data_IF_473123901839
#
_entry.id   IF_473123901839
#
_cell.length_a   1.000
_cell.length_b   1.000
_cell.length_c   1.000
_cell.angle_alpha   90.00
_cell.angle_beta   90.00
_cell.angle_gamma   90.00
#
_symmetry.space_group_name_H-M   'P 1'
#
loop_
_entity.id
_entity.type
_entity.pdbx_description
1 polymer ?
#
# COMPACT_ATOMS: atom_id res chain seq x y z
N UNK A 1 -19.60 4.73 2.52
CA UNK A 1 -20.43 5.19 1.77
C UNK A 1 -20.57 4.74 0.20
N UNK A 2 -20.24 3.12 0.24
CA UNK A 2 -20.50 2.27 -0.75
C UNK A 2 -22.11 1.93 -0.68
N UNK A 3 -22.46 3.15 -2.19
CA UNK A 3 -24.00 2.76 -2.51
C UNK A 3 -24.54 4.25 -3.33
N UNK A 4 -23.86 5.12 -3.89
CA UNK A 4 -24.41 6.06 -4.95
C UNK A 4 -23.91 6.08 -6.34
N UNK A 5 -23.65 4.62 -6.83
CA UNK A 5 -23.92 4.39 -8.34
C UNK A 5 -25.36 4.32 -8.70
N UNK A 6 -26.19 6.15 -8.82
CA UNK A 6 -27.26 5.86 -9.08
C UNK A 6 -27.29 5.85 -10.61
N UNK A 7 -28.01 4.94 -11.51
CA UNK A 7 -27.27 4.08 -12.48
C UNK A 7 -28.68 5.61 -13.28
N UNK A 8 -28.43 6.64 -13.40
CA UNK A 8 -28.88 7.64 -14.14
C UNK A 8 -28.41 7.72 -15.54
N UNK A 9 -29.12 6.51 -16.72
CA UNK A 9 -29.19 6.78 -17.52
C UNK A 9 -30.06 5.86 -18.43
N UNK A 10 -31.36 5.41 -17.47
CA UNK A 10 -32.39 4.18 -17.96
C UNK A 10 -32.23 4.90 -19.65
N UNK A 11 -31.92 4.17 -20.57
CA UNK A 11 -32.49 4.13 -21.97
C UNK A 11 -33.56 4.40 -22.18
N UNK A 12 -34.42 5.68 -22.16
CA UNK A 12 -35.26 5.63 -22.89
C UNK A 12 -34.84 6.35 -23.86
N UNK A 13 -35.56 6.22 -25.06
CA UNK A 13 -35.40 6.57 -26.47
C UNK A 13 -37.13 7.28 -26.14
N UNK A 14 -37.24 8.75 -26.30
CA UNK A 14 -38.17 9.45 -26.43
C UNK A 14 -38.00 10.97 -27.40
N UNK A 15 -37.44 10.56 -28.33
CA UNK A 15 -37.10 11.67 -29.12
C UNK A 15 -38.43 12.87 -28.76
N UNK A 16 -38.15 13.56 -28.15
CA UNK A 16 -39.14 15.05 -27.81
C UNK A 16 -38.28 16.09 -29.24
N UNK A 17 -38.27 15.62 -30.40
CA UNK A 17 -38.60 16.59 -31.03
C UNK A 17 -39.18 18.18 -31.01
N UNK A 18 -38.48 19.03 -29.59
CA UNK A 18 -38.26 20.52 -30.23
C UNK A 18 -37.11 20.49 -30.90
N UNK A 19 -37.20 21.40 -31.97
CA UNK A 19 -36.61 21.93 -33.24
C UNK A 19 -35.06 21.92 -32.98
N UNK A 20 -34.29 21.54 -32.02
CA UNK A 20 -33.24 22.00 -31.59
C UNK A 20 -32.26 21.29 -32.67
N UNK A 21 -31.15 21.81 -33.49
CA UNK A 21 -30.24 21.43 -34.36
C UNK A 21 -29.49 20.32 -33.31
N UNK A 22 -29.01 19.18 -34.74
CA UNK A 22 -27.80 18.51 -34.17
C UNK A 22 -26.79 18.69 -33.58
N UNK A 23 -26.38 19.97 -33.72
CA UNK A 23 -24.79 20.51 -33.13
C UNK A 23 -24.83 20.81 -32.00
N UNK A 24 -26.13 21.60 -31.34
CA UNK A 24 -26.74 22.37 -30.70
C UNK A 24 -27.14 20.78 -29.47
N UNK A 25 -27.46 19.91 -30.31
CA UNK A 25 -27.87 18.85 -29.27
C UNK A 25 -26.10 18.47 -28.55
N UNK A 26 -25.35 17.91 -29.76
CA UNK A 26 -24.18 17.50 -29.03
C UNK A 26 -23.20 18.26 -28.08
N UNK A 27 -23.48 19.92 -28.48
CA UNK A 27 -22.94 20.55 -27.83
C UNK A 27 -23.63 20.36 -25.55
N UNK A 28 -24.81 20.37 -25.97
CA UNK A 28 -25.63 19.71 -24.68
C UNK A 28 -25.18 18.44 -23.33
N UNK A 29 -24.96 17.50 -24.76
CA UNK A 29 -24.59 15.95 -24.39
C UNK A 29 -23.19 16.38 -23.75
N UNK A 30 -21.89 17.16 -24.72
CA UNK A 30 -20.92 17.38 -24.23
C UNK A 30 -20.22 18.15 -22.87
N UNK A 31 -21.61 19.30 -22.82
CA UNK A 31 -21.31 19.88 -21.32
C UNK A 31 -21.64 18.96 -19.91
N UNK A 32 -22.39 18.11 -20.29
CA UNK A 32 -22.89 16.88 -19.47
C UNK A 32 -22.30 16.10 -19.19
N UNK A 33 -22.00 15.41 -20.10
CA UNK A 33 -20.92 14.55 -20.32
C UNK A 33 -19.55 15.37 -19.21
N UNK A 34 -19.01 16.03 -19.65
CA UNK A 34 -17.70 17.02 -19.23
C UNK A 34 -17.61 17.22 -17.69
N UNK A 35 -19.26 17.52 -17.32
CA UNK A 35 -19.30 18.26 -16.25
C UNK A 35 -19.56 16.84 -14.95
N UNK A 36 -20.15 16.28 -15.40
CA UNK A 36 -20.04 14.74 -14.33
C UNK A 36 -18.59 13.79 -14.62
N UNK A 37 -18.19 13.73 -15.78
CA UNK A 37 -16.58 12.69 -15.98
C UNK A 37 -15.70 13.42 -14.89
N UNK A 38 -15.85 15.04 -14.99
CA UNK A 38 -14.76 16.16 -14.30
C UNK A 38 -15.47 15.75 -12.55
N UNK A 39 -16.71 16.29 -12.59
CA UNK A 39 -16.96 15.18 -10.75
C UNK A 39 -16.56 13.97 -10.54
N UNK A 40 -16.85 13.30 -11.02
CA UNK A 40 -16.26 11.92 -10.55
C UNK A 40 -14.82 11.51 -10.38
N UNK A 41 -13.95 12.03 -11.66
CA UNK A 41 -12.61 11.96 -11.06
C UNK A 41 -11.93 12.53 -10.75
N UNK A 42 -12.40 13.59 -10.04
CA UNK A 42 -11.96 14.57 -8.57
C UNK A 42 -12.56 13.83 -7.32
N UNK A 43 -13.28 13.29 -7.29
CA UNK A 43 -14.06 12.56 -6.49
C UNK A 43 -13.20 10.63 -5.98
N UNK A 44 -12.99 10.58 -7.40
CA UNK A 44 -11.72 9.36 -7.24
C UNK A 44 -10.62 9.45 -7.06
N UNK A 45 -10.23 10.81 -7.24
CA UNK A 45 -8.85 11.02 -6.95
C UNK A 45 -8.42 11.48 -5.63
N UNK A 46 -9.46 11.87 -5.04
CA UNK A 46 -9.40 12.19 -3.32
C UNK A 46 -9.21 10.15 -2.63
N UNK A 47 -10.21 10.07 -3.17
CA UNK A 47 -10.40 8.64 -2.63
C UNK A 47 -9.44 7.70 -2.62
N UNK A 48 -9.03 7.71 -4.02
CA UNK A 48 -7.37 6.64 -4.67
C UNK A 48 -6.65 7.57 -3.64
N UNK A 49 -6.20 8.86 -3.31
CA UNK A 49 -5.18 9.45 -2.51
C UNK A 49 -5.56 9.33 -1.43
N UNK A 50 -6.63 8.73 -0.67
CA UNK A 50 -7.07 8.15 0.91
C UNK A 50 -6.59 7.04 1.54
N UNK A 51 -6.08 6.07 0.17
CA UNK A 51 -5.46 5.17 0.28
C UNK A 51 -3.99 5.06 0.68
N UNK A 52 -3.41 5.95 0.37
CA UNK A 52 -2.40 6.31 1.39
C UNK A 52 -2.19 5.94 3.07
N UNK A 53 -3.57 6.47 3.17
CA UNK A 53 -3.24 6.51 4.75
C UNK A 53 -3.48 4.73 5.73
N UNK A 54 -4.39 4.44 4.70
CA UNK A 54 -4.64 2.80 5.31
C UNK A 54 -3.43 1.77 5.36
N UNK A 55 -2.69 2.01 4.27
CA UNK A 55 -1.39 1.31 3.24
C UNK A 55 -0.36 1.97 5.05
N UNK A 56 -0.20 3.03 4.76
CA UNK A 56 1.07 2.86 6.14
C UNK A 56 0.48 2.56 7.12
N UNK A 57 -0.91 2.75 7.28
CA UNK A 57 -1.20 2.29 8.94
C UNK A 57 -0.96 1.01 9.12
N UNK A 58 -1.36 -0.04 8.34
CA UNK A 58 -1.06 -1.36 8.56
C UNK A 58 0.62 -1.57 8.41
N UNK A 59 1.58 -0.79 7.36
CA UNK A 59 2.83 -1.35 7.43
C UNK A 59 3.51 -0.82 8.87
N UNK A 60 3.03 -0.01 9.61
CA UNK A 60 3.46 0.39 10.55
C UNK A 60 2.82 0.00 11.71
N UNK A 61 1.91 -0.83 12.09
CA UNK A 61 1.45 -1.75 12.83
C UNK A 61 2.29 -3.13 12.91
N UNK A 62 2.59 -3.36 11.74
CA UNK A 62 3.21 -4.48 11.88
C UNK A 62 5.25 -4.48 11.95
N UNK A 63 5.50 -3.20 11.27
CA UNK A 63 6.70 -2.79 11.70
C UNK A 63 6.77 -2.80 13.73
N UNK A 64 5.80 -2.09 14.23
CA UNK A 64 5.45 -2.40 15.36
C UNK A 64 5.64 -3.55 16.36
N UNK A 65 4.94 -4.22 15.75
CA UNK A 65 5.04 -5.81 16.18
C UNK A 65 6.07 -6.46 15.61
N UNK A 66 7.01 -6.52 14.88
CA UNK A 66 7.92 -7.14 14.61
C UNK A 66 9.16 -6.61 15.19
N UNK A 67 9.67 -5.61 15.60
CA UNK A 67 10.35 -4.43 16.94
C UNK A 67 9.94 -5.46 17.92
N UNK A 68 8.70 -4.82 18.37
CA UNK A 68 8.16 -5.67 20.04
C UNK A 68 8.31 -6.33 20.44
N UNK A 69 8.19 -7.93 18.95
CA UNK A 69 8.33 -9.12 19.54
C UNK A 69 9.61 -9.44 19.87
N UNK A 70 11.30 -8.39 18.72
CA UNK A 70 12.25 -8.40 19.16
C UNK A 70 12.76 -7.93 20.25
N UNK A 71 12.49 -6.83 20.75
CA UNK A 71 12.46 -6.95 22.14
C UNK A 71 12.21 -7.43 23.48
N UNK A 72 10.90 -8.44 23.45
CA UNK A 72 10.40 -9.23 23.98
C UNK A 72 11.25 -10.25 23.86
N UNK A 73 11.96 -10.87 23.05
CA UNK A 73 12.90 -11.73 22.88
C UNK A 73 14.25 -11.62 23.41
N UNK A 74 14.70 -9.91 23.44
CA UNK A 74 15.87 -10.19 23.55
C UNK A 74 16.14 -8.95 25.22
N UNK A 75 14.74 -8.88 25.98
CA UNK A 75 14.64 -8.91 26.92
C UNK A 75 15.48 -9.91 28.03
N UNK A 76 15.67 -10.91 28.16
CA UNK A 76 16.34 -11.94 29.63
C UNK A 76 17.60 -11.43 29.10
N UNK A 77 18.43 -10.87 28.21
CA UNK A 77 19.78 -10.88 27.76
C UNK A 77 20.63 -10.10 29.26
N UNK A 78 20.09 -9.05 29.40
CA UNK A 78 21.17 -8.20 30.47
C UNK A 78 20.40 -8.50 32.22
N UNK A 79 19.61 -9.88 32.29
CA UNK A 79 19.38 -10.49 33.63
C UNK A 79 20.60 -11.31 33.51
N UNK A 80 20.36 -12.19 32.55
CA UNK A 80 21.95 -13.46 32.58
C UNK A 80 23.39 -12.65 32.57
N UNK A 81 23.28 -11.76 31.51
CA UNK A 81 24.65 -10.97 31.56
C UNK A 81 25.22 -10.58 33.17
N UNK A 82 24.29 -10.43 34.02
CA UNK A 82 24.07 -10.05 35.35
C UNK A 82 24.74 -10.70 36.14
N UNK A 83 23.68 -11.97 35.98
CA UNK A 83 23.65 -12.95 36.67
C UNK A 83 25.30 -13.97 36.54
N UNK A 84 25.95 -13.63 34.99
CA UNK A 84 27.65 -14.43 34.97
C UNK A 84 28.32 -13.23 35.20
N UNK A 85 28.16 -12.24 35.66
CA UNK A 85 29.13 -11.28 36.26
C UNK A 85 29.08 -11.79 37.60
N UNK A 86 28.03 -12.25 38.14
CA UNK A 86 28.12 -12.23 39.46
C UNK A 86 28.96 -13.61 40.06
N UNK A 87 28.27 -14.73 38.82
CA UNK A 87 28.58 -16.00 38.70
C UNK A 87 30.47 -15.92 39.02
N UNK A 88 31.14 -14.85 38.34
CA UNK A 88 32.04 -14.99 37.91
C UNK A 88 33.31 -14.52 38.57
N UNK A 89 32.62 -13.47 39.50
CA UNK A 89 33.36 -12.37 40.90
C UNK A 89 33.33 -13.56 42.08
N UNK A 90 32.20 -14.41 42.31
CA UNK A 90 32.22 -15.30 43.21
C UNK A 90 33.29 -16.64 43.22
N UNK A 91 33.73 -16.64 41.65
CA UNK A 91 35.04 -17.80 41.16
C UNK A 91 36.21 -17.20 41.21
N UNK A 92 36.38 -15.88 41.37
CA UNK A 92 37.65 -14.76 40.88
C UNK A 92 37.99 -15.02 39.32
N UNK A 93 37.21 -15.15 38.74
CA UNK A 93 37.17 -15.33 37.05
C UNK A 93 37.32 -13.58 36.38
N UNK A 94 38.07 -13.72 35.31
CA UNK A 94 37.97 -12.63 34.65
C UNK A 94 37.76 -13.04 33.24
N UNK A 95 36.06 -12.51 33.03
CA UNK A 95 35.12 -13.06 32.00
C UNK A 95 34.83 -12.12 30.49
N UNK A 96 35.62 -10.98 31.36
CA UNK A 96 35.12 -9.34 30.16
C UNK A 96 35.43 -9.77 28.54
N UNK A 97 36.49 -10.78 28.46
CA UNK A 97 36.92 -10.65 26.43
C UNK A 97 35.30 -11.19 26.02
N UNK A 98 34.52 -12.62 26.98
CA UNK A 98 33.47 -13.52 26.75
C UNK A 98 32.47 -12.48 26.66
N UNK A 99 32.28 -11.37 27.52
CA UNK A 99 31.15 -10.26 27.73
C UNK A 99 31.04 -9.28 26.46
N UNK A 100 32.16 -8.84 26.16
CA UNK A 100 32.80 -8.15 24.73
C UNK A 100 32.61 -8.80 23.61
N UNK A 101 33.02 -10.36 23.58
CA UNK A 101 32.63 -10.69 22.35
C UNK A 101 31.00 -11.35 22.41
N UNK A 102 30.20 -11.68 23.51
CA UNK A 102 28.86 -12.04 23.39
C UNK A 102 27.49 -10.57 22.83
N UNK A 103 28.49 -9.09 23.47
CA UNK A 103 27.44 -8.11 23.21
C UNK A 103 28.01 -8.08 21.84
N UNK A 104 28.78 -8.23 20.79
CA UNK A 104 29.17 -8.07 19.81
C UNK A 104 28.29 -8.89 18.92
N UNK A 105 28.00 -10.19 19.54
CA UNK A 105 27.00 -11.38 18.93
C UNK A 105 25.56 -10.96 19.06
N UNK A 106 25.06 -10.19 20.13
CA UNK A 106 23.84 -10.55 20.45
C UNK A 106 23.47 -9.20 19.52
N UNK A 107 24.26 -7.62 19.48
CA UNK A 107 24.09 -6.89 18.28
C UNK A 107 24.04 -7.14 16.61
N UNK A 108 24.79 -8.05 16.69
CA UNK A 108 24.55 -8.67 15.36
C UNK A 108 23.83 -9.71 14.90
N UNK A 109 23.29 -10.42 15.99
CA UNK A 109 21.58 -11.34 15.63
C UNK A 109 20.59 -10.60 15.90
N UNK A 110 20.16 -9.41 16.73
CA UNK A 110 19.38 -8.23 16.35
C UNK A 110 19.34 -7.64 15.01
N UNK A 111 20.47 -7.23 14.85
CA UNK A 111 20.28 -6.78 13.36
C UNK A 111 19.94 -7.32 11.91
N UNK A 112 20.56 -8.73 12.20
CA UNK A 112 20.39 -9.78 11.35
C UNK A 112 18.96 -10.47 10.98
N UNK A 113 18.19 -10.74 12.52
CA UNK A 113 16.82 -11.20 12.13
C UNK A 113 15.86 -10.18 11.86
N UNK A 114 15.97 -8.65 12.01
CA UNK A 114 14.96 -7.75 11.51
C UNK A 114 15.43 -7.56 10.02
N UNK A 115 15.99 -7.75 9.49
CA UNK A 115 16.70 -7.41 7.97
C UNK A 115 15.79 -8.03 7.08
N UNK A 116 15.09 -9.33 6.61
CA UNK A 116 14.33 -10.03 6.18
C UNK A 116 12.97 -9.40 6.66
N UNK A 117 12.38 -9.24 7.81
CA UNK A 117 11.22 -8.80 8.13
C UNK A 117 11.02 -6.99 7.21
N UNK A 118 11.91 -6.11 7.43
CA UNK A 118 12.10 -4.56 7.41
C UNK A 118 11.71 -4.75 5.89
N UNK A 119 13.06 -5.74 5.18
CA UNK A 119 12.97 -5.46 3.68
C UNK A 119 11.45 -5.96 3.06
N UNK A 120 10.52 -7.14 3.65
CA UNK A 120 9.28 -7.16 3.13
C UNK A 120 8.54 -6.44 3.60
N UNK A 121 8.93 -5.43 4.83
CA UNK A 121 8.13 -4.31 4.69
C UNK A 121 7.92 -3.22 4.00
N UNK A 122 9.23 -2.92 3.44
CA UNK A 122 9.47 -1.74 2.40
C UNK A 122 9.01 -2.42 0.98
N UNK A 123 9.17 -3.92 1.01
CA UNK A 123 8.40 -4.24 -1.01
C UNK A 123 6.79 -3.85 -0.81
N UNK A 124 6.13 -4.50 0.40
CA UNK A 124 4.84 -3.72 0.69
C UNK A 124 4.44 -2.79 0.45
N UNK A 125 4.95 -1.41 1.20
CA UNK A 125 5.10 -0.07 0.76
C UNK A 125 4.96 0.24 -0.16
N UNK A 126 6.59 -0.09 -1.10
CA UNK A 126 6.49 0.18 -2.85
C UNK A 126 5.30 -0.10 -3.45
N UNK A 127 5.19 -1.38 -3.36
CA UNK A 127 4.02 -2.19 -4.20
C UNK A 127 2.48 -1.26 -4.41
N UNK A 128 2.83 -1.20 -2.98
CA UNK A 128 1.30 -0.16 -2.79
C UNK A 128 1.23 1.15 -3.04
N UNK A 129 2.36 1.85 -3.13
CA UNK A 129 2.40 2.85 -3.50
C UNK A 129 2.36 3.18 -4.96
N UNK A 130 2.68 2.36 -5.65
CA UNK A 130 3.19 1.77 -7.02
C UNK A 130 1.52 1.90 -7.23
N UNK A 131 0.53 1.25 -6.95
CA UNK A 131 -0.54 0.87 -7.14
C UNK A 131 -1.43 1.77 -6.99
N UNK A 132 -1.46 2.82 -5.88
CA UNK A 132 -2.11 3.92 -5.92
C UNK A 132 -1.53 4.54 -7.22
N UNK A 133 -0.35 4.98 -7.34
CA UNK A 133 -0.20 5.93 -8.42
C UNK A 133 -0.46 5.24 -9.78
N UNK A 134 -0.79 4.40 -10.13
CA UNK A 134 -0.98 3.83 -11.51
C UNK A 134 -2.69 3.99 -11.53
N UNK A 135 -3.35 3.62 -10.22
CA UNK A 135 -4.77 3.96 -10.20
C UNK A 135 -4.98 5.26 -10.48
N UNK A 136 -4.39 6.17 -10.20
CA UNK A 136 -4.28 7.77 -9.70
C UNK A 136 -4.32 8.05 -11.46
N UNK A 137 -3.20 7.47 -12.32
CA UNK A 137 -3.11 7.47 -13.59
C UNK A 137 -3.69 6.54 -14.74
N UNK A 138 -4.86 6.10 -14.15
CA UNK A 138 -5.58 5.13 -14.68
C UNK A 138 -6.93 5.95 -14.90
N UNK A 139 -7.17 6.41 -13.66
CA UNK A 139 -8.09 7.78 -13.61
C UNK A 139 -8.22 8.54 -14.31
N UNK A 140 -6.92 9.68 -14.75
CA UNK A 140 -6.61 10.59 -15.32
C UNK A 140 -6.75 10.41 -16.74
N UNK A 141 -6.24 9.15 -17.31
CA UNK A 141 -6.45 9.19 -19.05
C UNK A 141 -7.76 8.88 -19.55
N UNK A 142 -8.70 9.26 -18.47
CA UNK A 142 -10.05 9.47 -18.43
C UNK A 142 -10.31 10.77 -19.35
N UNK A 143 -9.81 11.76 -18.59
CA UNK A 143 -9.78 13.41 -18.27
C UNK A 143 -9.11 13.85 -20.02
N UNK A 144 -7.73 12.81 -19.93
CA UNK A 144 -6.83 12.70 -21.50
C UNK A 144 -7.95 13.03 -22.39
N UNK A 145 -8.87 11.85 -22.60
CA UNK A 145 -9.49 10.86 -23.79
C UNK A 145 -10.71 12.17 -23.61
N UNK A 146 -10.91 12.73 -22.74
CA UNK A 146 -12.21 13.65 -22.55
C UNK A 146 -11.63 15.36 -23.16
N UNK A 147 -10.99 15.75 -23.02
CA UNK A 147 -10.29 16.62 -23.83
C UNK A 147 -9.65 16.51 -25.14
N UNK A 148 -9.25 15.30 -25.44
CA UNK A 148 -9.31 15.08 -26.94
C UNK A 148 -10.58 15.33 -27.74
N UNK A 149 -11.86 14.27 -27.38
CA UNK A 149 -13.15 14.77 -27.57
C UNK A 149 -13.68 16.37 -27.49
N UNK A 150 -13.57 17.11 -26.78
CA UNK A 150 -13.59 18.57 -26.48
C UNK A 150 -12.79 19.00 -27.97
N UNK A 151 -12.08 18.79 -28.29
CA UNK A 151 -11.23 19.11 -29.52
C UNK A 151 -12.24 18.90 -30.56
N UNK A 152 -12.78 17.20 -30.73
CA UNK A 152 -13.35 16.98 -32.19
C UNK A 152 -14.85 17.99 -32.12
N UNK A 153 -15.57 17.78 -30.80
CA UNK A 153 -16.66 18.25 -30.66
C UNK A 153 -16.85 20.05 -31.14
N UNK A 154 -16.18 20.67 -30.98
CA UNK A 154 -15.88 21.71 -31.22
C UNK A 154 -15.28 22.12 -32.81
N UNK A 155 -14.78 21.34 -33.41
CA UNK A 155 -14.33 21.39 -34.66
C UNK A 155 -15.21 21.29 -35.34
N UNK A 156 -16.95 20.09 -35.11
CA UNK A 156 -17.57 20.07 -35.76
C UNK A 156 -18.93 20.75 -36.30
N UNK A 157 -18.86 20.70 -37.60
CA UNK A 157 -19.97 21.86 -38.41
C UNK A 157 -20.67 21.27 -38.95
N UNK A 158 -21.37 20.06 -38.78
CA UNK A 158 -22.46 19.63 -39.50
C UNK A 158 -22.93 18.23 -38.92
N UNK A 159 -24.48 18.19 -39.43
CA UNK A 159 -25.31 16.89 -38.55
C UNK A 159 -25.08 15.86 -38.69
N UNK A 160 -24.34 15.57 -39.90
CA UNK A 160 -23.50 14.24 -39.76
C UNK A 160 -22.46 13.74 -38.96
N UNK A 161 -21.90 14.88 -38.42
CA UNK A 161 -20.57 14.78 -37.63
C UNK A 161 -21.08 15.14 -36.18
N UNK A 162 -22.30 15.69 -35.97
CA UNK A 162 -23.02 15.58 -34.86
C UNK A 162 -23.51 14.65 -34.32
N UNK A 163 -24.55 13.98 -34.80
CA UNK A 163 -24.61 12.33 -34.69
C UNK A 163 -23.92 11.10 -34.29
N UNK A 164 -22.62 11.22 -35.25
CA UNK A 164 -21.43 10.62 -34.89
C UNK A 164 -20.51 11.00 -33.39
N UNK A 165 -20.74 12.13 -32.97
CA UNK A 165 -20.07 12.43 -32.20
C UNK A 165 -21.09 12.36 -31.00
N UNK A 166 -21.93 12.33 -31.07
CA UNK A 166 -23.22 12.03 -30.03
C UNK A 166 -22.91 10.59 -29.80
N UNK A 167 -22.65 9.48 -30.43
CA UNK A 167 -22.82 8.32 -30.35
C UNK A 167 -21.30 7.80 -29.42
N UNK A 168 -20.45 8.53 -30.00
CA UNK A 168 -18.71 8.03 -29.46
C UNK A 168 -18.90 8.76 -27.95
N UNK A 169 -19.37 10.22 -27.58
CA UNK A 169 -19.86 10.92 -26.30
C UNK A 169 -20.29 10.05 -25.19
N UNK A 170 -21.31 9.07 -25.96
CA UNK A 170 -22.37 8.05 -25.00
C UNK A 170 -21.59 7.02 -24.65
N UNK A 171 -20.62 6.55 -25.80
CA UNK A 171 -20.03 5.08 -25.32
C UNK A 171 -18.47 5.47 -24.51
N UNK A 172 -17.99 7.13 -24.73
CA UNK A 172 -17.13 7.75 -24.07
C UNK A 172 -17.67 7.80 -22.57
N UNK A 173 -18.76 7.92 -21.85
CA UNK A 173 -19.12 8.58 -20.84
C UNK A 173 -19.22 7.31 -20.24
N UNK A 174 -20.33 5.96 -20.82
CA UNK A 174 -19.97 4.92 -20.04
C UNK A 174 -18.80 3.77 -19.24
N UNK A 175 -18.13 3.56 -20.77
CA UNK A 175 -16.36 3.58 -20.26
C UNK A 175 -15.64 4.49 -19.99
N UNK A 176 -16.08 5.96 -19.37
CA UNK A 176 -15.21 6.61 -18.35
C UNK A 176 -15.37 6.27 -17.66
N UNK A 177 -16.74 6.62 -16.77
CA UNK A 177 -17.10 6.18 -15.59
C UNK A 177 -16.78 4.84 -14.90
N UNK A 178 -16.46 3.59 -15.49
CA UNK A 178 -16.21 2.78 -15.25
C UNK A 178 -14.83 2.24 -15.61
N UNK A 179 -14.08 3.16 -15.97
CA UNK A 179 -12.50 3.13 -15.81
C UNK A 179 -12.29 3.91 -14.28
N UNK A 180 -12.90 5.11 -14.43
CA UNK A 180 -12.73 5.75 -12.81
C UNK A 180 -13.20 4.58 -12.13
N UNK A 181 -14.40 4.21 -11.71
CA UNK A 181 -15.10 3.51 -10.79
C UNK A 181 -13.91 2.37 -10.73
N UNK A 182 -13.27 1.11 -11.88
CA UNK A 182 -12.13 0.37 -11.58
C UNK A 182 -10.74 0.86 -11.26
N UNK A 183 -10.34 2.37 -11.43
CA UNK A 183 -9.52 2.56 -10.66
C UNK A 183 -9.43 3.05 -9.18
N UNK A 184 -10.92 3.25 -8.74
CA UNK A 184 -11.07 3.42 -7.13
C UNK A 184 -11.14 1.68 -6.61
N UNK A 185 -11.54 1.04 -7.32
CA UNK A 185 -11.40 -0.17 -7.04
C UNK A 185 -10.39 -0.92 -6.66
N UNK A 186 -8.90 -0.85 -7.89
CA UNK A 186 -7.50 -1.20 -7.68
C UNK A 186 -7.03 -0.77 -6.14
N UNK A 187 -7.06 0.11 -5.99
CA UNK A 187 -6.68 1.10 -5.18
C UNK A 187 -6.98 0.52 -3.65
N UNK A 188 -8.71 0.17 -3.94
CA UNK A 188 -8.74 0.13 -2.28
C UNK A 188 -9.14 -1.82 -1.83
N UNK A 189 -9.04 -2.31 -2.83
CA UNK A 189 -8.58 -4.05 -3.35
C UNK A 189 -7.58 -4.33 -2.68
N UNK A 190 -6.46 -3.73 -3.08
CA UNK A 190 -5.02 -3.59 -2.79
C UNK A 190 -4.85 -3.50 -1.54
N UNK A 191 -5.08 -2.31 -0.68
CA UNK A 191 -5.57 -1.60 0.43
C UNK A 191 -5.69 -2.73 1.40
N UNK A 192 -6.93 -2.88 1.23
CA UNK A 192 -8.04 -3.61 2.06
C UNK A 192 -8.14 -5.52 1.72
N UNK A 193 -7.25 -5.49 0.81
CA UNK A 193 -7.45 -7.17 0.93
C UNK A 193 -6.21 -7.73 0.29
N UNK A 194 -5.76 -7.27 -0.50
CA UNK A 194 -4.28 -7.70 -0.40
C UNK A 194 -2.96 -7.33 0.41
N UNK A 195 -3.00 -6.30 0.56
CA UNK A 195 -1.97 -6.21 1.67
C UNK A 195 -2.05 -6.42 3.14
N UNK A 196 -3.06 -6.92 3.60
CA UNK A 196 -3.46 -7.39 5.28
C UNK A 196 -2.27 -9.05 5.05
N UNK A 197 -2.94 -9.59 3.71
CA UNK A 197 -2.51 -10.84 3.80
C UNK A 197 -1.03 -11.48 3.38
N UNK A 198 -0.34 -10.29 2.60
CA UNK A 198 1.28 -10.11 2.37
C UNK A 198 1.63 -9.69 3.80
N UNK A 199 1.09 -8.77 4.05
CA UNK A 199 1.60 -8.44 6.12
C UNK A 199 1.55 -9.52 6.42
N UNK A 200 0.65 -10.47 6.89
CA UNK A 200 0.28 -11.82 7.34
C UNK A 200 1.63 -12.56 7.61
N UNK A 201 2.56 -12.93 6.91
CA UNK A 201 3.29 -13.44 6.60
C UNK A 201 4.76 -12.84 7.09
N UNK A 202 4.56 -11.69 7.50
CA UNK A 202 5.71 -11.27 7.69
C UNK A 202 5.97 -11.31 9.26
N UNK A 203 7.09 -11.56 9.87
CA UNK A 203 7.32 -12.15 11.28
C UNK A 203 8.94 -12.32 11.63
N UNK A 204 9.13 -12.52 12.34
CA UNK A 204 10.39 -12.66 13.41
C UNK A 204 10.31 -14.49 13.38
N UNK A 205 11.80 -14.83 12.69
CA UNK A 205 11.44 -16.47 13.20
C UNK A 205 12.02 -16.58 14.59
N UNK A 206 10.99 -16.55 15.80
CA UNK A 206 11.58 -16.59 16.80
C UNK A 206 11.90 -17.97 17.48
N UNK A 207 11.92 -18.97 16.91
CA UNK A 207 12.46 -20.23 16.99
C UNK A 207 13.91 -20.23 16.52
N UNK A 208 14.16 -19.55 15.90
CA UNK A 208 15.75 -19.55 15.29
C UNK A 208 16.32 -18.56 16.19
N UNK A 209 15.73 -17.07 16.62
CA UNK A 209 16.05 -16.05 17.54
C UNK A 209 16.43 -16.88 18.67
N UNK A 210 15.87 -17.52 19.45
CA UNK A 210 15.87 -17.97 20.44
C UNK A 210 16.92 -19.12 20.60
N UNK A 211 17.53 -20.17 19.88
CA UNK A 211 18.58 -20.89 19.40
C UNK A 211 19.42 -20.45 19.24
N UNK A 212 19.82 -19.12 18.25
CA UNK A 212 21.22 -18.48 18.07
C UNK A 212 21.29 -17.41 19.76
N UNK A 213 20.41 -16.88 20.18
CA UNK A 213 20.27 -16.21 21.06
C UNK A 213 20.99 -17.07 22.51
N UNK A 214 20.75 -18.40 22.81
CA UNK A 214 20.59 -19.05 24.09
C UNK A 214 22.05 -19.55 23.47
N UNK A 215 22.70 -20.16 22.01
CA UNK A 215 24.16 -20.08 21.94
C UNK A 215 25.46 -18.73 22.14
N UNK A 216 24.96 -17.85 22.13
CA UNK A 216 25.77 -16.75 22.58
C UNK A 216 25.72 -16.97 23.92
N UNK A 217 24.94 -16.82 24.93
CA UNK A 217 24.80 -17.26 26.37
C UNK A 217 26.00 -18.53 26.82
N UNK A 218 25.54 -19.37 26.29
CA UNK A 218 26.35 -20.78 26.03
C UNK A 218 27.99 -20.62 25.87
N UNK A 219 28.26 -19.55 25.21
CA UNK A 219 29.61 -19.07 24.95
C UNK A 219 30.43 -18.43 26.37
N UNK A 220 29.46 -17.62 26.47
CA UNK A 220 29.90 -16.80 27.65
C UNK A 220 30.16 -17.79 28.93
N UNK A 221 28.78 -18.32 29.15
CA UNK A 221 28.76 -19.56 30.37
C UNK A 221 30.25 -20.78 30.03
N UNK A 222 30.71 -20.70 28.71
CA UNK A 222 32.26 -21.37 28.81
C UNK A 222 33.24 -20.88 29.46
N UNK A 223 33.42 -19.45 29.77
CA UNK A 223 34.33 -18.82 30.28
C UNK A 223 34.16 -18.69 31.77
N UNK A 224 33.11 -18.84 32.18
CA UNK A 224 32.68 -19.32 33.98
C UNK A 224 32.75 -20.84 34.35
N UNK A 225 32.58 -21.56 33.48
CA UNK A 225 32.70 -23.14 33.88
C UNK A 225 33.42 -23.78 33.20
N UNK A 226 34.25 -23.36 31.93
CA UNK A 226 35.30 -23.84 31.31
C UNK A 226 36.68 -24.87 31.66
N UNK A 227 37.27 -25.85 32.02
CA UNK A 227 37.91 -25.67 32.38
C UNK A 227 39.35 -25.52 31.56
N UNK A 228 40.18 -24.44 32.44
CA UNK A 228 41.31 -23.93 31.69
C UNK A 228 42.15 -25.37 31.94
N UNK A 229 42.30 -25.55 30.34
CA UNK A 229 43.52 -26.93 30.48
C UNK A 229 45.23 -26.00 30.73
#
# INVERSE_FOLDING_TARGET
>A
MLLKIAFFLAASATLALGLKSDLEALLTLYNTVDTVIKSEHREAQIEIRARSVPLNFYINQVSGYVYGNLSQAAEPYWERIASFEEQAEIIDRNITKCLDEGHSQFYMLNGTIIRAPISQLEACREDGTEIILASSSLSNSVISELLELEVEVRACSNNTCAQQLQVTLREFYVRGLQTIATAISNATDYVFEVLPQNLAVINIDRPTYTRLFNRILDQIKICIYGRTQ
#
